data_IF_409282883005
#
_entry.id   IF_409282883005
#
_cell.length_a   1.000
_cell.length_b   1.000
_cell.length_c   1.000
_cell.angle_alpha   90.00
_cell.angle_beta   90.00
_cell.angle_gamma   90.00
#
_symmetry.space_group_name_H-M   'P 1'
#
loop_
_entity.id
_entity.type
_entity.pdbx_description
1 polymer ?
#
# COMPACT_ATOMS: atom_id res chain seq x y z
N UNK A 1 -20.39 1.99 -17.38
CA UNK A 1 -19.11 2.14 -17.54
C UNK A 1 -17.55 1.74 -18.40
N UNK A 2 -17.33 2.53 -19.05
CA UNK A 2 -16.23 2.17 -19.73
C UNK A 2 -14.61 1.78 -19.01
N UNK A 3 -14.53 0.46 -18.43
CA UNK A 3 -13.12 0.32 -17.60
C UNK A 3 -12.33 0.51 -18.33
N UNK A 4 -11.80 0.45 -20.28
CA UNK A 4 -10.61 0.45 -20.80
C UNK A 4 -10.30 2.37 -20.50
N UNK A 5 -11.50 3.26 -20.77
CA UNK A 5 -10.74 4.44 -20.09
C UNK A 5 -10.63 4.90 -18.98
N UNK A 6 -10.97 4.22 -18.10
CA UNK A 6 -10.49 4.30 -16.73
C UNK A 6 -8.36 4.62 -16.76
N UNK A 7 -8.25 3.42 -16.87
CA UNK A 7 -7.03 3.06 -17.69
C UNK A 7 -6.43 4.30 -18.10
N UNK A 8 -6.62 4.29 -19.67
CA UNK A 8 -6.75 5.49 -20.26
C UNK A 8 -5.81 6.39 -20.12
N UNK A 9 -7.06 7.20 -18.92
CA UNK A 9 -6.46 8.04 -18.16
C UNK A 9 -5.65 8.30 -17.19
N UNK A 10 -5.67 7.27 -16.56
CA UNK A 10 -4.73 7.34 -15.44
C UNK A 10 -2.93 6.38 -15.50
N UNK A 11 -2.87 6.71 -16.54
CA UNK A 11 -1.89 5.13 -17.11
C UNK A 11 -0.43 6.38 -16.82
N UNK A 12 -0.16 7.08 -15.67
CA UNK A 12 0.59 7.62 -15.44
C UNK A 12 1.12 7.18 -14.08
N UNK A 13 2.53 7.82 -13.81
CA UNK A 13 2.97 7.56 -11.98
C UNK A 13 2.29 8.95 -11.50
N UNK A 14 1.46 8.24 -10.13
CA UNK A 14 0.69 9.21 -9.44
C UNK A 14 0.98 8.94 -8.27
N UNK A 15 2.23 9.10 -7.61
CA UNK A 15 2.68 8.92 -6.24
C UNK A 15 2.18 9.66 -5.07
N UNK A 16 2.05 9.34 -4.18
CA UNK A 16 1.76 10.38 -2.80
C UNK A 16 2.52 11.29 -2.69
N UNK A 17 1.21 12.84 -2.30
CA UNK A 17 1.53 14.04 -2.37
C UNK A 17 2.32 14.71 -4.03
N UNK A 18 2.06 14.09 -4.65
CA UNK A 18 2.02 15.23 -6.09
C UNK A 18 1.34 15.38 -6.63
N UNK A 19 1.24 16.11 -7.85
CA UNK A 19 0.12 16.67 -8.63
C UNK A 19 -0.58 15.94 -9.17
N UNK A 20 0.33 14.65 -9.47
CA UNK A 20 -0.30 13.58 -10.36
C UNK A 20 -1.40 13.15 -9.71
N UNK A 21 -1.16 12.77 -8.24
CA UNK A 21 -1.61 12.04 -7.29
C UNK A 21 -3.18 13.00 -7.32
N UNK A 22 -3.15 14.17 -6.88
CA UNK A 22 -4.23 15.40 -7.13
C UNK A 22 -4.76 14.67 -8.62
N UNK A 23 -4.72 14.95 -9.69
CA UNK A 23 -4.86 14.79 -10.57
C UNK A 23 -5.89 13.73 -10.95
N UNK A 24 -5.43 12.67 -10.08
CA UNK A 24 -6.54 11.55 -10.19
C UNK A 24 -7.74 11.27 -8.99
N UNK A 25 -7.46 11.97 -7.93
CA UNK A 25 -8.23 12.29 -7.15
C UNK A 25 -9.66 13.04 -7.49
N UNK A 26 -9.29 14.14 -8.47
CA UNK A 26 -10.13 15.17 -8.87
C UNK A 26 -10.91 14.16 -10.25
N UNK A 27 -10.14 13.29 -10.70
CA UNK A 27 -10.55 12.27 -12.22
C UNK A 27 -11.70 11.53 -11.28
N UNK A 28 -10.98 10.35 -10.14
CA UNK A 28 -11.85 10.11 -9.40
C UNK A 28 -13.55 10.70 -9.22
N UNK A 29 -13.41 11.91 -8.22
CA UNK A 29 -14.42 12.96 -7.86
C UNK A 29 -15.23 13.15 -9.42
N UNK A 30 -14.85 13.01 -10.07
CA UNK A 30 -15.58 13.83 -11.37
C UNK A 30 -16.25 12.16 -11.96
N UNK A 31 -15.88 10.88 -11.83
CA UNK A 31 -16.38 10.06 -12.12
C UNK A 31 -17.29 9.38 -11.28
N UNK A 32 -17.55 9.84 -10.23
CA UNK A 32 -18.97 9.83 -9.32
C UNK A 32 -19.87 11.09 -9.25
N UNK A 33 -19.23 12.22 -9.53
CA UNK A 33 -20.35 13.00 -10.27
C UNK A 33 -21.22 13.07 -11.43
N UNK A 34 -20.19 12.31 -12.31
CA UNK A 34 -20.87 12.00 -13.44
C UNK A 34 -22.24 11.03 -13.54
N UNK A 35 -21.74 10.08 -11.98
CA UNK A 35 -23.00 9.22 -12.03
C UNK A 35 -24.37 9.38 -11.38
N UNK A 36 -24.03 11.22 -11.30
CA UNK A 36 -24.97 11.55 -10.01
C UNK A 36 -24.71 11.44 -8.29
N UNK A 37 -23.44 10.93 -8.22
CA UNK A 37 -23.20 10.37 -6.72
C UNK A 37 -22.51 11.67 -5.97
N UNK A 38 -22.95 11.80 -5.00
CA UNK A 38 -22.15 12.93 -4.36
C UNK A 38 -21.03 12.84 -4.02
N UNK A 39 -19.71 13.43 -4.50
CA UNK A 39 -18.93 13.41 -3.88
C UNK A 39 -17.51 14.76 -3.41
N UNK A 40 -16.27 13.94 -2.17
CA UNK A 40 -15.96 15.11 -2.24
C UNK A 40 -14.32 14.72 -1.91
N UNK A 41 -13.48 15.59 -1.67
CA UNK A 41 -12.21 15.32 -1.46
C UNK A 41 -11.73 15.73 0.08
N UNK A 42 -11.19 15.36 0.46
CA UNK A 42 -10.20 15.16 1.82
C UNK A 42 -9.21 15.37 1.82
N UNK A 43 -8.43 16.33 2.18
CA UNK A 43 -6.68 16.31 2.36
C UNK A 43 -6.49 16.01 3.72
N UNK A 44 -5.04 15.46 3.52
CA UNK A 44 -4.60 14.96 4.94
C UNK A 44 -2.75 15.45 4.77
N UNK A 45 -2.14 15.83 6.23
CA UNK A 45 -1.06 15.72 5.86
C UNK A 45 0.36 14.81 5.36
N UNK A 46 1.39 14.67 4.68
CA UNK A 46 2.16 13.82 4.17
C UNK A 46 3.61 14.20 4.44
N UNK A 47 4.20 13.61 5.31
CA UNK A 47 5.82 14.28 5.35
C UNK A 47 6.39 14.31 3.88
N UNK A 48 6.88 15.19 3.32
CA UNK A 48 7.82 15.23 1.98
C UNK A 48 8.98 15.49 2.23
N UNK A 49 9.81 15.45 0.68
CA UNK A 49 11.24 15.58 0.69
C UNK A 49 11.42 15.95 -0.77
N UNK A 50 12.47 16.56 -1.33
CA UNK A 50 12.63 16.93 -1.99
C UNK A 50 14.36 16.74 -2.50
N UNK A 51 14.97 15.69 -3.01
CA UNK A 51 16.26 15.86 -3.29
C UNK A 51 17.17 16.68 -4.06
N UNK A 52 17.84 17.51 -3.41
CA UNK A 52 18.55 18.34 -4.42
C UNK A 52 19.90 17.79 -4.84
N UNK A 53 20.67 16.97 -4.31
CA UNK A 53 21.56 15.75 -4.62
C UNK A 53 22.40 14.90 -3.66
N UNK A 54 22.65 14.33 -4.60
CA UNK A 54 22.22 12.68 -4.04
C UNK A 54 24.03 11.88 -4.42
N UNK A 55 25.11 11.76 -3.69
CA UNK A 55 26.16 11.04 -4.69
C UNK A 55 26.30 10.35 -3.45
N UNK A 56 27.07 9.24 -4.04
CA UNK A 56 27.22 7.46 -3.54
C UNK A 56 28.81 7.08 -3.89
N UNK A 57 29.83 7.16 -3.19
CA UNK A 57 30.96 6.86 -3.46
C UNK A 57 31.57 5.07 -2.67
N UNK A 58 31.99 4.44 -3.69
CA UNK A 58 32.63 3.13 -2.72
C UNK A 58 34.32 2.91 -3.76
N UNK A 59 34.67 2.98 -2.51
CA UNK A 59 36.10 3.04 -2.62
C UNK A 59 36.83 4.28 -3.54
N UNK A 60 35.65 5.23 -3.26
CA UNK A 60 36.28 6.29 -4.02
C UNK A 60 35.62 6.68 -5.87
N UNK A 61 35.22 5.42 -6.13
CA UNK A 61 34.48 5.67 -7.43
C UNK A 61 32.67 5.71 -7.44
N UNK A 62 32.40 6.69 -7.79
CA UNK A 62 30.88 6.87 -7.67
C UNK A 62 30.21 5.83 -8.42
N UNK A 63 28.88 5.61 -7.28
CA UNK A 63 27.67 4.07 -7.77
C UNK A 63 26.75 5.20 -8.00
N UNK A 64 25.73 4.92 -9.21
CA UNK A 64 24.29 5.32 -9.49
C UNK A 64 23.61 5.09 -7.97
N UNK A 65 22.67 6.24 -7.17
CA UNK A 65 22.09 5.68 -6.42
C UNK A 65 20.77 6.81 -6.33
N UNK A 66 19.24 6.66 -5.44
CA UNK A 66 18.35 7.70 -4.86
C UNK A 66 18.36 7.49 -3.86
N UNK A 67 18.74 8.75 -2.83
CA UNK A 67 18.45 9.04 -1.65
C UNK A 67 17.59 8.45 -0.85
N UNK A 68 17.08 8.30 0.11
CA UNK A 68 15.63 7.80 0.60
C UNK A 68 15.28 9.91 0.42
N UNK A 69 14.19 10.38 0.33
CA UNK A 69 13.64 11.17 0.77
C UNK A 69 12.74 11.39 2.36
N UNK A 70 13.01 12.38 3.06
CA UNK A 70 12.56 12.58 4.29
C UNK A 70 13.90 11.66 5.61
N UNK A 71 15.23 11.23 4.80
CA UNK A 71 16.32 10.71 5.53
C UNK A 71 17.39 11.78 6.31
N UNK A 72 17.26 13.09 5.69
CA UNK A 72 17.41 14.08 6.16
C UNK A 72 19.22 14.34 5.33
N UNK A 73 19.80 15.79 5.86
CA UNK A 73 20.72 16.27 4.53
C UNK A 73 22.38 15.72 5.73
N UNK A 74 23.49 15.46 5.03
CA UNK A 74 24.77 15.43 5.61
C UNK A 74 25.59 14.10 4.85
N UNK A 75 26.49 13.84 5.45
CA UNK A 75 27.84 12.96 5.06
C UNK A 75 27.91 11.67 5.89
N UNK A 76 28.26 10.79 5.29
CA UNK A 76 28.29 9.72 5.94
C UNK A 76 29.42 8.82 5.63
N UNK A 77 30.58 8.36 6.03
CA UNK A 77 31.69 7.70 5.82
C UNK A 77 31.69 6.45 6.44
N UNK A 78 32.24 5.67 5.57
CA UNK A 78 32.41 4.35 6.96
C UNK A 78 33.19 3.27 5.94
N UNK A 79 33.24 1.76 6.75
CA UNK A 79 33.15 0.35 6.45
C UNK A 79 31.73 0.13 6.05
N UNK A 80 32.03 -0.29 4.79
CA UNK A 80 31.06 -1.53 4.10
C UNK A 80 30.92 -2.71 5.04
N UNK A 81 29.24 -2.96 5.08
CA UNK A 81 29.14 -3.89 5.93
C UNK A 81 27.76 -4.48 5.24
N UNK A 82 28.02 -5.67 4.24
CA UNK A 82 26.47 -6.30 4.03
C UNK A 82 26.14 -7.51 4.70
N UNK A 83 24.96 -6.24 5.15
CA UNK A 83 24.12 -7.59 6.74
C UNK A 83 23.40 -9.26 6.00
N UNK A 84 23.80 -9.60 5.82
CA UNK A 84 22.78 -11.17 5.65
C UNK A 84 21.36 -11.48 5.85
N UNK A 85 21.07 -10.88 7.69
CA UNK A 85 20.26 -11.08 7.84
C UNK A 85 19.52 -9.81 8.92
N UNK A 86 18.51 -10.24 10.04
CA UNK A 86 17.95 -9.47 10.77
C UNK A 86 18.31 -10.27 12.47
N UNK A 87 19.05 -11.29 12.57
CA UNK A 87 19.27 -11.86 13.92
C UNK A 87 20.30 -11.15 14.25
N UNK A 88 20.58 -10.97 15.78
CA UNK A 88 21.34 -10.45 16.85
C UNK A 88 22.85 -10.28 16.56
N UNK A 89 22.97 -11.29 15.23
CA UNK A 89 25.35 -11.80 15.15
C UNK A 89 24.88 -10.58 13.61
N UNK A 90 23.87 -10.28 13.07
CA UNK A 90 24.25 -9.61 12.15
C UNK A 90 23.85 -8.35 12.64
N UNK A 91 22.81 -7.93 13.48
CA UNK A 91 22.74 -6.52 13.75
C UNK A 91 23.83 -6.10 14.67
N UNK A 92 24.82 -6.60 15.41
CA UNK A 92 26.10 -6.33 15.89
C UNK A 92 27.04 -5.94 15.32
N UNK A 93 27.28 -6.68 14.20
CA UNK A 93 27.88 -6.31 13.10
C UNK A 93 27.93 -4.93 12.22
N UNK A 94 26.80 -4.70 11.98
CA UNK A 94 26.53 -2.84 12.12
C UNK A 94 27.06 -1.55 12.62
N UNK A 95 27.86 -2.19 13.90
CA UNK A 95 28.64 -0.62 14.93
C UNK A 95 29.39 -0.36 13.68
N UNK A 96 29.25 0.97 13.81
CA UNK A 96 29.76 2.18 13.47
C UNK A 96 30.55 2.16 11.58
N UNK A 97 29.06 1.17 11.16
CA UNK A 97 29.45 1.32 9.70
C UNK A 97 28.19 1.25 8.31
N UNK A 98 28.27 1.37 6.86
CA UNK A 98 27.90 1.90 6.25
C UNK A 98 26.92 0.52 5.90
N UNK A 99 25.65 0.18 6.44
CA UNK A 99 24.80 -0.88 6.01
C UNK A 99 24.39 -1.67 4.85
N UNK A 100 25.00 -2.68 4.22
CA UNK A 100 24.22 -2.51 2.93
C UNK A 100 23.35 -4.10 3.02
N UNK A 101 21.57 -3.91 2.73
CA UNK A 101 20.64 -5.10 2.92
C UNK A 101 20.49 -5.06 1.64
N UNK A 102 19.86 -6.11 1.54
CA UNK A 102 19.11 -7.28 0.90
C UNK A 102 17.69 -7.36 0.69
N UNK A 103 17.28 -6.16 0.76
CA UNK A 103 16.01 -5.43 1.22
C UNK A 103 15.90 -3.75 -0.10
N UNK A 104 14.34 -3.95 0.08
CA UNK A 104 14.11 -2.70 -0.85
C UNK A 104 13.57 -1.56 0.30
N UNK A 105 14.10 -1.81 1.73
CA UNK A 105 13.49 -1.13 3.14
C UNK A 105 13.31 -1.28 4.12
N UNK A 106 13.32 -1.15 5.31
CA UNK A 106 13.27 -1.91 6.89
C UNK A 106 12.26 -1.28 7.57
N UNK A 107 12.03 -2.36 8.19
CA UNK A 107 10.65 -2.42 9.37
C UNK A 107 10.77 -1.74 10.44
N UNK A 108 10.29 -1.09 11.49
CA UNK A 108 10.34 -0.71 12.55
C UNK A 108 11.43 -0.80 13.62
N UNK A 109 11.03 -2.30 14.23
CA UNK A 109 12.18 -2.88 15.16
C UNK A 109 13.67 -3.03 14.50
N UNK A 110 13.59 -3.67 13.25
CA UNK A 110 14.95 -3.64 12.51
C UNK A 110 15.76 -2.43 12.55
N UNK A 111 15.62 -1.35 12.05
CA UNK A 111 15.49 0.24 12.40
C UNK A 111 16.32 0.60 13.45
N UNK A 112 15.02 0.26 14.63
CA UNK A 112 15.68 0.44 15.93
C UNK A 112 17.25 -0.07 16.10
N UNK A 113 17.27 -2.03 16.04
CA UNK A 113 17.67 -2.57 16.70
C UNK A 113 19.07 -1.63 15.88
N UNK A 114 19.10 -1.61 14.27
CA UNK A 114 20.10 -1.07 13.76
C UNK A 114 20.75 0.48 14.59
N UNK A 115 20.21 1.40 14.95
CA UNK A 115 20.17 2.59 15.70
C UNK A 115 21.03 2.28 16.88
N UNK A 116 20.44 1.20 18.15
CA UNK A 116 20.96 1.15 18.93
C UNK A 116 22.90 0.13 18.39
N UNK A 117 22.76 -0.60 17.66
CA UNK A 117 24.15 -1.15 17.32
C UNK A 117 24.91 -0.16 16.73
N UNK A 118 24.46 1.44 16.27
CA UNK A 118 24.95 2.24 16.17
C UNK A 118 25.43 2.58 14.03
N UNK A 119 24.58 2.03 13.62
CA UNK A 119 24.57 2.07 11.74
C UNK A 119 24.78 3.48 11.83
N UNK A 120 25.96 3.50 10.78
CA UNK A 120 26.02 5.02 10.41
C UNK A 120 25.13 5.42 9.18
N UNK A 121 24.84 4.63 8.45
CA UNK A 121 24.14 4.69 7.25
C UNK A 121 23.56 3.83 6.76
N UNK A 122 22.39 3.31 5.84
CA UNK A 122 22.10 2.39 5.12
C UNK A 122 22.06 2.40 3.43
N UNK A 123 22.11 1.16 2.83
CA UNK A 123 21.97 1.04 1.82
C UNK A 123 21.06 0.01 1.57
N UNK A 124 20.26 0.33 0.81
CA UNK A 124 18.83 -0.58 0.25
C UNK A 124 19.15 -1.26 -1.37
N UNK A 125 18.62 -2.48 -1.62
CA UNK A 125 18.38 -2.41 -3.11
C UNK A 125 17.07 -2.99 -3.71
N UNK A 126 17.59 -2.37 -5.30
CA UNK A 126 16.25 -2.30 -6.25
C UNK A 126 16.29 -3.36 -7.60
N UNK A 127 15.67 -3.62 -8.27
CA UNK A 127 15.41 -4.22 -9.24
C UNK A 127 16.37 -5.88 -9.30
N UNK A 128 16.36 -6.01 -10.56
CA UNK A 128 16.55 -7.99 -11.40
C UNK A 128 17.65 -7.44 -11.71
N UNK A 129 19.06 -8.51 -11.18
CA UNK A 129 19.94 -8.80 -12.43
C UNK A 129 19.99 -9.25 -13.57
N UNK A 130 18.63 -10.06 -13.54
CA UNK A 130 18.10 -10.75 -15.51
C UNK A 130 17.51 -9.56 -16.18
N UNK A 131 16.66 -8.31 -15.54
CA UNK A 131 16.51 -7.55 -16.54
C UNK A 131 17.53 -6.41 -16.63
N UNK A 132 17.13 -6.11 -17.77
CA UNK A 132 18.01 -5.26 -18.52
C UNK A 132 18.23 -3.63 -18.33
N UNK A 133 17.39 -3.04 -17.36
CA UNK A 133 16.49 -2.10 -17.05
C UNK A 133 17.59 -1.60 -15.18
N UNK A 134 17.92 -0.84 -15.46
CA UNK A 134 18.82 -0.36 -13.95
C UNK A 134 17.76 0.18 -13.51
N UNK A 135 16.78 0.37 -12.91
CA UNK A 135 15.87 1.44 -12.30
C UNK A 135 16.85 1.25 -10.92
N UNK A 136 15.90 2.51 -10.24
CA UNK A 136 15.82 2.76 -8.88
C UNK A 136 14.58 3.29 -8.45
N UNK A 137 13.75 2.29 -7.86
CA UNK A 137 12.84 3.16 -7.08
C UNK A 137 12.91 4.19 -5.69
N UNK A 138 12.44 5.19 -6.11
CA UNK A 138 12.29 6.82 -5.35
C UNK A 138 11.95 6.12 -3.87
N UNK A 139 12.38 6.36 -2.48
CA UNK A 139 11.33 6.05 -1.59
C UNK A 139 12.02 7.24 -0.49
N UNK A 140 10.69 7.14 0.80
CA UNK A 140 11.17 7.82 1.66
C UNK A 140 11.40 7.04 3.08
N UNK A 141 12.29 7.49 3.84
CA UNK A 141 12.36 7.25 5.39
C UNK A 141 11.29 7.39 6.16
N UNK A 142 10.02 6.68 6.12
CA UNK A 142 8.96 6.92 6.49
C UNK A 142 9.23 7.35 8.65
N UNK A 143 8.53 7.84 8.71
CA UNK A 143 8.14 8.57 10.57
C UNK A 143 7.92 7.67 11.20
N UNK A 144 6.96 6.62 11.13
CA UNK A 144 6.89 5.36 11.24
C UNK A 144 8.10 4.57 11.56
N UNK A 145 8.89 3.96 11.18
CA UNK A 145 9.91 3.37 11.26
C UNK A 145 11.05 4.16 11.91
N UNK A 146 11.01 5.51 11.93
CA UNK A 146 12.08 5.89 12.64
C UNK A 146 11.78 5.99 13.77
N UNK A 147 10.13 6.00 14.69
CA UNK A 147 9.67 6.36 15.99
C UNK A 147 10.51 7.23 16.85
N UNK A 148 10.82 7.09 17.71
CA UNK A 148 11.64 8.07 18.38
C UNK A 148 12.98 8.02 18.26
N UNK A 149 13.87 7.22 17.87
CA UNK A 149 14.94 7.15 16.81
C UNK A 149 15.47 8.26 16.29
N UNK A 150 16.87 8.66 16.04
CA UNK A 150 17.11 9.43 14.78
C UNK A 150 17.55 8.74 14.12
N UNK A 151 17.47 10.09 13.01
CA UNK A 151 18.07 9.66 11.47
C UNK A 151 18.77 9.02 10.93
N UNK A 152 19.17 8.19 10.04
CA UNK A 152 20.07 8.03 9.26
C UNK A 152 20.34 8.40 7.92
N UNK A 153 21.33 8.93 7.04
CA UNK A 153 21.17 8.56 5.55
C UNK A 153 20.82 7.42 5.27
N UNK A 154 19.45 7.27 3.88
CA UNK A 154 19.64 5.69 3.53
C UNK A 154 19.89 6.33 1.43
N UNK A 155 19.89 5.38 1.06
CA UNK A 155 20.08 5.11 -0.20
C UNK A 155 19.72 3.81 -0.95
N UNK A 156 19.09 3.73 -2.13
CA UNK A 156 18.64 2.55 -3.33
C UNK A 156 19.69 2.62 -4.08
N UNK A 157 20.28 1.82 -4.53
CA UNK A 157 21.02 1.31 -5.54
C UNK A 157 20.06 -0.26 -6.29
N UNK A 158 21.18 0.10 -7.31
CA UNK A 158 20.36 -1.37 -8.35
C UNK A 158 20.95 -2.33 -7.77
N UNK A 159 20.71 -3.46 -7.61
CA UNK A 159 20.65 -4.82 -7.05
C UNK A 159 22.24 -5.49 -7.97
N UNK A 160 22.44 -5.02 -8.99
CA UNK A 160 23.50 -5.40 -9.60
C UNK A 160 24.66 -4.58 -9.58
N UNK A 161 24.55 -3.25 -8.72
CA UNK A 161 25.51 -2.92 -8.02
C UNK A 161 25.70 -2.86 -7.08
N UNK A 162 24.72 -3.54 -5.86
CA UNK A 162 24.90 -4.14 -4.83
C UNK A 162 25.84 -5.11 -4.83
N UNK A 163 25.31 -6.25 -5.79
CA UNK A 163 26.23 -7.55 -5.58
C UNK A 163 27.83 -6.79 -6.31
N UNK A 164 28.25 -5.99 -7.34
CA UNK A 164 29.64 -5.52 -7.23
C UNK A 164 30.25 -5.29 -5.94
N UNK A 165 29.84 -4.71 -5.34
CA UNK A 165 29.56 -3.89 -3.96
C UNK A 165 30.65 -5.10 -3.13
N UNK A 166 30.04 -5.88 -2.98
CA UNK A 166 30.43 -7.28 -2.06
C UNK A 166 31.27 -7.91 -3.11
N UNK A 167 30.79 -8.71 -4.52
CA UNK A 167 32.33 -9.50 -5.34
C UNK A 167 33.31 -8.31 -5.27
N UNK A 168 33.38 -7.03 -4.95
CA UNK A 168 34.89 -6.46 -5.28
C UNK A 168 35.77 -6.64 -3.82
N UNK A 169 35.17 -7.01 -2.53
CA UNK A 169 34.94 -6.15 -1.55
C UNK A 169 35.28 -5.09 -1.35
N UNK A 170 34.49 -4.04 -1.59
CA UNK A 170 34.40 -2.92 -1.36
C UNK A 170 34.78 -2.33 0.17
N UNK A 171 35.49 -1.38 0.48
CA UNK A 171 35.73 -1.15 1.85
C UNK A 171 34.98 -0.02 2.37
N UNK A 172 35.32 0.99 1.82
CA UNK A 172 34.82 2.22 2.13
C UNK A 172 33.25 2.71 1.14
N UNK A 173 32.11 3.19 2.32
CA UNK A 173 31.60 3.77 1.79
C UNK A 173 31.15 5.13 1.73
N UNK A 174 30.98 6.19 0.99
CA UNK A 174 30.39 7.58 1.39
C UNK A 174 29.73 8.11 0.93
N UNK A 175 28.29 8.19 1.58
CA UNK A 175 26.79 8.71 1.10
C UNK A 175 26.94 10.45 1.23
N UNK A 176 26.75 11.00 0.47
CA UNK A 176 26.48 12.70 0.56
C UNK A 176 24.49 12.63 -0.06
N UNK A 177 24.01 13.68 1.00
CA UNK A 177 22.72 13.64 0.18
C UNK A 177 22.22 15.48 1.05
N UNK A 178 21.80 15.87 0.19
CA UNK A 178 21.21 17.34 0.48
C UNK A 178 19.63 17.17 -0.10
N UNK A 179 18.80 17.49 1.03
CA UNK A 179 17.65 17.41 0.39
C UNK A 179 16.52 18.65 1.51
N UNK A 180 15.89 18.87 1.15
CA UNK A 180 14.15 19.97 1.46
C UNK A 180 13.31 18.88 1.67
N UNK A 181 13.37 19.33 3.51
CA UNK A 181 11.54 18.21 3.74
C UNK A 181 11.11 19.31 4.39
N UNK A 182 9.63 19.27 3.89
CA UNK A 182 8.65 19.73 3.89
C UNK A 182 7.38 19.28 4.32
N UNK A 183 6.11 19.56 4.40
CA UNK A 183 4.92 18.89 4.62
C UNK A 183 3.96 18.95 3.17
N UNK A 184 3.60 18.10 2.48
CA UNK A 184 2.78 18.34 1.74
C UNK A 184 1.38 17.45 1.77
N UNK A 185 0.68 17.64 0.82
CA UNK A 185 -1.10 17.00 0.97
C UNK A 185 -1.01 16.36 0.54
N UNK A 186 -1.70 15.03 0.63
CA UNK A 186 -2.52 13.99 -0.32
C UNK A 186 -3.75 13.89 -0.10
N UNK A 187 -4.94 13.12 -0.48
CA UNK A 187 -6.25 13.07 -0.49
C UNK A 187 -6.93 12.23 -0.26
N UNK A 188 -8.32 11.74 0.47
CA UNK A 188 -8.98 10.94 0.23
C UNK A 188 -10.27 11.40 -0.80
N UNK A 189 -10.93 10.33 -1.73
CA UNK A 189 -11.85 10.66 -2.50
C UNK A 189 -12.94 10.23 -1.88
N UNK A 190 -14.05 10.90 -1.36
CA UNK A 190 -15.40 10.11 -0.70
C UNK A 190 -16.25 10.64 -1.39
N UNK A 191 -17.20 9.54 -1.69
CA UNK A 191 -18.51 9.26 -2.35
C UNK A 191 -19.61 8.44 -1.76
N UNK A 192 -20.98 9.20 -1.31
CA UNK A 192 -21.83 8.61 -0.43
C UNK A 192 -23.34 8.03 -1.46
N UNK A 193 -23.59 7.24 -1.12
CA UNK A 193 -24.71 6.54 -1.28
C UNK A 193 -25.72 6.53 -0.33
N UNK A 194 -26.87 7.19 0.38
CA UNK A 194 -27.58 7.02 1.12
C UNK A 194 -28.48 5.37 1.45
N UNK A 195 -28.50 5.06 2.90
CA UNK A 195 -29.50 3.75 2.72
C UNK A 195 -30.98 4.38 3.54
N UNK A 196 -31.50 3.35 4.01
CA UNK A 196 -32.51 3.24 5.14
C UNK A 196 -32.55 3.52 6.45
N UNK A 197 -31.03 2.95 6.45
CA UNK A 197 -30.13 2.92 8.37
C UNK A 197 -28.96 3.92 8.17
N UNK A 198 -29.09 4.82 9.26
CA UNK A 198 -27.87 5.60 8.81
C UNK A 198 -26.29 4.72 9.45
N UNK A 199 -26.17 3.70 9.37
CA UNK A 199 -25.10 2.45 9.38
C UNK A 199 -24.58 2.59 8.08
N UNK A 200 -23.07 2.68 7.67
CA UNK A 200 -22.22 2.65 6.97
C UNK A 200 -21.71 1.01 6.59
N UNK A 201 -21.83 0.42 5.30
CA UNK A 201 -20.47 0.02 4.85
C UNK A 201 -19.39 0.61 4.18
N UNK A 202 -18.75 0.82 4.44
CA UNK A 202 -17.22 1.67 3.52
C UNK A 202 -16.84 0.42 3.21
N UNK A 203 -16.74 0.83 1.46
CA UNK A 203 -15.72 0.37 0.44
C UNK A 203 -14.33 1.39 0.18
N UNK A 204 -13.30 0.29 0.40
CA UNK A 204 -12.06 1.59 -0.22
C UNK A 204 -11.22 0.79 -0.72
N UNK A 205 -10.47 1.54 -1.57
CA UNK A 205 -9.38 1.27 -2.66
C UNK A 205 -8.33 2.28 -2.51
N UNK A 206 -7.11 2.52 -2.65
CA UNK A 206 -6.11 2.90 -2.99
C UNK A 206 -5.72 3.23 -4.42
N UNK A 207 -5.61 4.75 -4.87
CA UNK A 207 -5.60 5.21 -6.06
C UNK A 207 -4.30 5.51 -6.70
N UNK A 208 -3.07 5.84 -5.02
CA UNK A 208 -1.77 6.43 -5.05
C UNK A 208 -0.72 5.01 -5.89
N UNK A 209 0.68 5.16 -6.14
CA UNK A 209 1.11 4.62 -6.62
C UNK A 209 2.78 4.94 -6.68
N UNK A 210 3.71 3.52 -6.49
CA UNK A 210 4.87 3.72 -6.12
C UNK A 210 5.45 4.59 -7.56
N UNK A 211 7.12 4.94 -7.18
CA UNK A 211 7.65 5.61 -7.98
C UNK A 211 8.12 5.88 -9.05
N UNK A 212 8.28 3.93 -9.58
CA UNK A 212 8.57 3.48 -10.86
C UNK A 212 6.66 3.02 -11.60
N UNK A 213 5.79 2.89 -11.00
CA UNK A 213 4.45 2.43 -11.28
C UNK A 213 3.57 2.91 -11.53
N UNK A 214 2.92 2.85 -13.02
CA UNK A 214 1.86 3.79 -13.39
C UNK A 214 0.24 3.05 -12.61
N UNK A 215 0.79 1.85 -11.68
CA UNK A 215 -0.48 1.72 -10.85
C UNK A 215 -1.97 1.05 -11.61
N UNK A 216 -1.54 0.70 -12.67
CA UNK A 216 -2.86 0.39 -13.68
C UNK A 216 -3.35 -1.19 -12.77
N UNK A 217 -2.48 -1.95 -12.16
CA UNK A 217 -2.71 -3.28 -11.46
C UNK A 217 -2.91 -2.70 -9.95
N UNK A 218 -1.95 -2.35 -9.82
CA UNK A 218 -1.70 -1.65 -8.04
C UNK A 218 -1.87 -0.11 -7.66
N UNK A 219 -3.23 0.72 -7.79
CA UNK A 219 -4.48 -0.27 -7.50
C UNK A 219 -5.52 0.27 -8.16
N UNK A 220 -5.10 1.34 -9.38
CA UNK A 220 -6.41 1.76 -10.21
C UNK A 220 -7.00 0.61 -10.56
N UNK A 221 -7.31 -0.46 -10.44
CA UNK A 221 -7.99 -1.35 -10.50
C UNK A 221 -8.78 -1.79 -9.42
N UNK A 222 -8.52 -1.76 -8.53
CA UNK A 222 -9.17 -1.84 -7.10
C UNK A 222 -10.25 -0.46 -7.28
N UNK A 223 -9.77 0.42 -7.74
CA UNK A 223 -10.91 2.03 -8.29
C UNK A 223 -11.98 1.77 -8.83
N UNK A 224 -11.40 0.98 -10.14
CA UNK A 224 -12.70 0.53 -10.96
C UNK A 224 -13.26 0.08 -10.47
N UNK A 225 -12.98 -0.93 -9.18
CA UNK A 225 -14.00 -1.96 -8.82
C UNK A 225 -14.80 -1.38 -8.23
N UNK A 226 -14.22 0.00 -7.08
CA UNK A 226 -15.49 0.07 -6.44
C UNK A 226 -16.61 1.45 -7.29
N UNK A 227 -15.98 2.12 -8.30
CA UNK A 227 -16.66 2.69 -9.46
C UNK A 227 -17.84 1.60 -10.36
N UNK A 228 -17.59 0.53 -10.00
CA UNK A 228 -18.07 -0.91 -10.74
C UNK A 228 -19.57 -0.88 -9.69
N UNK A 229 -18.95 -1.04 -8.59
CA UNK A 229 -20.35 -1.54 -7.30
C UNK A 229 -20.99 0.11 -7.40
N UNK A 230 -20.55 1.04 -7.36
CA UNK A 230 -21.13 2.52 -7.45
C UNK A 230 -22.22 2.65 -8.34
N UNK A 231 -21.44 2.51 -10.14
CA UNK A 231 -22.36 2.33 -10.78
C UNK A 231 -23.73 1.42 -10.70
N UNK A 232 -23.51 0.52 -10.29
CA UNK A 232 -24.53 -0.82 -9.95
C UNK A 232 -25.13 -0.21 -8.69
N UNK A 233 -25.20 -0.20 -7.71
CA UNK A 233 -25.72 0.50 -6.59
C UNK A 233 -26.29 1.62 -6.68
N UNK A 234 -26.25 2.67 -7.37
CA UNK A 234 -26.45 3.85 -7.16
C UNK A 234 -28.48 4.44 -7.48
N UNK A 235 -28.91 3.72 -7.98
CA UNK A 235 -30.25 3.37 -8.54
C UNK A 235 -30.84 2.40 -7.40
N UNK A 236 -30.54 1.67 -6.35
CA UNK A 236 -31.28 0.37 -5.93
C UNK A 236 -31.25 0.97 -4.54
N UNK A 237 -32.48 0.56 -3.92
CA UNK A 237 -33.12 0.89 -2.62
C UNK A 237 -31.80 -0.20 -1.91
N UNK A 238 -31.77 0.28 -0.94
CA UNK A 238 -30.90 -0.39 0.19
C UNK A 238 -30.82 -0.09 2.08
N UNK A 239 -30.79 -1.50 2.43
CA UNK A 239 -30.81 -0.82 4.01
C UNK A 239 -29.69 -0.24 4.44
N UNK A 240 -28.47 -0.61 4.07
CA UNK A 240 -27.32 0.28 4.95
C UNK A 240 -26.72 1.46 4.00
N UNK A 241 -26.08 2.41 4.40
CA UNK A 241 -25.53 3.18 3.18
C UNK A 241 -24.11 3.15 3.20
N UNK A 242 -23.54 3.32 1.56
CA UNK A 242 -22.44 3.00 1.28
C UNK A 242 -21.64 4.17 1.00
N UNK A 243 -20.70 3.93 1.68
CA UNK A 243 -19.67 4.92 1.81
C UNK A 243 -17.77 4.68 0.85
N UNK A 244 -18.09 5.31 -0.43
CA UNK A 244 -16.62 4.94 -0.85
C UNK A 244 -15.36 5.49 -0.53
N UNK A 245 -14.42 5.45 -0.78
CA UNK A 245 -13.25 6.17 0.18
C UNK A 245 -12.17 5.42 -0.81
N UNK A 246 -11.71 6.26 -2.01
CA UNK A 246 -9.97 5.94 -2.60
C UNK A 246 -9.36 6.76 -1.54
N UNK A 247 -8.53 5.68 -1.31
CA UNK A 247 -7.40 6.32 -0.21
C UNK A 247 -6.37 6.69 -1.04
N UNK A 248 -5.85 8.07 -0.90
CA UNK A 248 -4.42 8.48 -1.35
C UNK A 248 -3.27 7.79 -0.35
N UNK A 249 -2.08 8.13 -0.76
CA UNK A 249 -0.97 7.28 0.31
C UNK A 249 -0.66 6.23 1.05
N UNK A 250 -1.37 5.08 0.32
CA UNK A 250 -1.48 3.39 0.53
C UNK A 250 0.16 3.46 0.57
N UNK A 251 1.18 3.58 -0.22
CA UNK A 251 2.12 2.72 -0.36
C UNK A 251 3.35 3.37 0.08
N UNK A 252 2.67 4.31 0.98
CA UNK A 252 3.55 5.09 2.38
C UNK A 252 3.39 4.56 3.56
N UNK A 253 2.29 3.58 3.54
CA UNK A 253 2.46 3.05 5.02
C UNK A 253 0.62 3.04 5.28
N UNK A 254 -0.33 3.09 4.97
CA UNK A 254 -1.41 3.39 4.96
C UNK A 254 -1.71 4.73 5.43
N UNK A 255 -1.68 5.71 4.93
CA UNK A 255 -2.09 7.02 5.43
C UNK A 255 -2.78 7.51 4.96
N UNK A 256 -3.86 7.72 3.92
CA UNK A 256 -4.99 7.68 3.85
C UNK A 256 -6.21 7.32 4.62
N UNK A 257 -6.18 5.94 4.81
CA UNK A 257 -7.05 5.21 5.59
C UNK A 257 -6.82 5.42 6.70
N UNK A 258 -5.23 5.39 7.32
CA UNK A 258 -5.30 6.29 8.91
C UNK A 258 -5.90 7.39 8.97
N UNK A 259 -5.55 9.05 8.07
CA UNK A 259 -5.72 10.08 8.13
C UNK A 259 -7.97 9.70 8.27
N UNK A 260 -8.87 9.01 7.26
CA UNK A 260 -9.85 8.64 7.60
C UNK A 260 -10.46 8.31 8.64
N UNK A 261 -9.93 7.14 9.50
CA UNK A 261 -10.29 6.83 10.35
C UNK A 261 -9.97 7.53 11.83
N UNK A 262 -8.99 8.54 11.53
CA UNK A 262 -8.60 9.63 12.56
C UNK A 262 -9.92 11.08 12.49
N UNK A 263 -9.86 11.60 11.45
CA UNK A 263 -10.88 12.29 10.96
C UNK A 263 -12.37 12.08 11.15
N UNK A 264 -12.41 10.94 10.82
CA UNK A 264 -13.91 10.25 11.19
C UNK A 264 -14.65 9.43 12.37
N UNK A 265 -13.21 9.57 13.59
CA UNK A 265 -13.20 8.71 14.57
C UNK A 265 -14.94 9.15 15.24
N UNK A 266 -15.56 10.36 15.28
CA UNK A 266 -16.76 10.13 15.88
C UNK A 266 -18.12 9.16 15.06
N UNK A 267 -17.95 8.77 13.62
CA UNK A 267 -18.74 8.06 13.11
C UNK A 267 -18.26 6.50 12.62
N UNK A 268 -17.15 6.22 13.38
CA UNK A 268 -16.55 4.75 13.09
C UNK A 268 -17.49 3.54 13.95
N UNK A 269 -18.47 3.88 14.52
CA UNK A 269 -19.75 3.81 15.46
C UNK A 269 -20.77 3.35 14.98
N UNK A 270 -20.98 4.03 13.49
CA UNK A 270 -21.68 3.84 12.59
C UNK A 270 -21.31 3.00 11.53
N UNK A 271 -19.72 2.52 11.38
CA UNK A 271 -19.67 1.69 10.58
C UNK A 271 -19.40 0.22 11.08
N UNK A 272 -20.32 -0.60 10.14
CA UNK A 272 -20.84 -1.95 10.51
C UNK A 272 -19.70 -3.39 9.68
N UNK A 273 -18.91 -2.20 8.50
CA UNK A 273 -18.45 -3.60 7.99
C UNK A 273 -17.26 -2.41 6.61
N UNK A 274 -16.03 -2.97 6.68
CA UNK A 274 -15.29 -2.23 5.72
C UNK A 274 -15.12 -3.54 4.39
N UNK A 275 -14.97 -3.10 2.61
CA UNK A 275 -14.67 -4.25 2.37
C UNK A 275 -13.73 -3.34 0.72
N UNK A 276 -12.34 -3.45 0.91
CA UNK A 276 -11.36 -3.07 0.88
C UNK A 276 -10.76 -3.94 -0.81
N UNK A 277 -10.66 -3.52 -1.65
CA UNK A 277 -9.91 -4.09 -3.02
C UNK A 277 -8.67 -3.46 -3.57
N UNK A 278 -7.70 -4.46 -3.67
CA UNK A 278 -6.03 -3.93 -3.50
C UNK A 278 -6.20 -5.13 -4.77
N UNK A 279 -5.78 -4.90 -5.86
CA UNK A 279 -5.39 -5.83 -6.82
C UNK A 279 -6.09 -6.28 -7.36
N UNK A 280 -7.42 -6.24 -8.33
CA UNK A 280 -7.79 -7.02 -9.02
C UNK A 280 -7.65 -6.81 -10.61
N UNK A 281 -8.05 -7.68 -11.48
CA UNK A 281 -8.74 -8.15 -12.49
C UNK A 281 -7.48 -8.19 -13.71
N UNK A 282 -6.29 -8.68 -13.04
CA UNK A 282 -5.11 -9.37 -14.18
C UNK A 282 -5.78 -10.60 -15.02
N UNK A 283 -5.22 -10.74 -16.40
CA UNK A 283 -5.26 -11.94 -16.80
C UNK A 283 -4.92 -13.08 -16.03
N UNK A 284 -3.72 -13.54 -15.14
CA UNK A 284 -3.69 -14.47 -14.74
C UNK A 284 -3.69 -14.11 -13.34
N UNK A 285 -4.12 -15.34 -12.16
CA UNK A 285 -4.23 -14.84 -10.81
C UNK A 285 -4.97 -15.80 -9.89
N UNK A 286 -4.95 -15.43 -8.66
CA UNK A 286 -5.75 -16.28 -8.01
C UNK A 286 -6.26 -15.28 -7.34
N UNK A 287 -8.21 -15.54 -7.49
CA UNK A 287 -9.07 -14.77 -6.50
C UNK A 287 -8.80 -14.79 -5.12
N UNK A 288 -8.70 -14.07 -4.07
CA UNK A 288 -8.51 -14.30 -2.69
C UNK A 288 -9.35 -13.58 -1.84
N UNK A 289 -9.77 -13.74 -0.60
CA UNK A 289 -10.48 -13.03 0.32
C UNK A 289 -9.70 -12.77 1.86
N UNK A 290 -9.07 -12.16 2.30
CA UNK A 290 -8.57 -11.82 3.62
C UNK A 290 -9.61 -10.99 4.52
N UNK A 291 -10.27 -11.64 5.38
CA UNK A 291 -10.62 -11.38 6.49
C UNK A 291 -10.59 -10.84 7.88
N UNK A 292 -10.29 -9.66 8.09
CA UNK A 292 -9.92 -9.36 9.41
C UNK A 292 -11.58 -9.13 10.48
N UNK A 293 -11.95 -10.15 10.67
CA UNK A 293 -13.25 -10.81 10.99
C UNK A 293 -13.12 -12.14 11.68
N UNK A 294 -14.24 -12.40 12.00
CA UNK A 294 -14.62 -13.71 12.45
C UNK A 294 -14.81 -14.62 11.24
N UNK A 295 -13.96 -15.37 11.72
CA UNK A 295 -13.75 -17.33 10.46
C UNK A 295 -14.90 -17.55 9.83
N UNK A 296 -16.52 -17.24 10.39
CA UNK A 296 -17.82 -17.43 9.41
C UNK A 296 -17.82 -16.64 8.73
N UNK A 297 -17.26 -14.88 8.03
CA UNK A 297 -17.05 -14.21 7.16
C UNK A 297 -16.14 -15.21 6.18
N UNK A 298 -15.31 -16.18 6.33
CA UNK A 298 -14.40 -16.58 5.12
C UNK A 298 -15.39 -17.56 4.77
N UNK A 299 -15.96 -18.38 5.64
CA UNK A 299 -16.74 -19.57 5.36
C UNK A 299 -18.34 -19.16 4.67
N UNK A 300 -18.87 -17.84 4.76
CA UNK A 300 -19.67 -17.64 3.88
C UNK A 300 -19.48 -16.95 2.84
N UNK A 301 -18.50 -16.13 2.44
CA UNK A 301 -17.51 -16.02 1.45
C UNK A 301 -17.19 -17.32 0.25
N UNK A 302 -16.60 -18.63 1.00
CA UNK A 302 -16.46 -19.76 0.44
C UNK A 302 -18.05 -20.47 -0.04
N UNK A 303 -18.86 -20.37 0.82
CA UNK A 303 -19.83 -20.90 0.21
C UNK A 303 -20.45 -20.15 -0.56
N UNK A 304 -20.84 -18.57 -0.53
CA UNK A 304 -21.24 -17.93 -1.90
C UNK A 304 -20.56 -18.43 -2.77
N UNK A 305 -19.22 -18.38 -3.15
CA UNK A 305 -18.50 -18.72 -4.38
C UNK A 305 -18.91 -19.96 -5.27
N UNK A 306 -18.92 -20.71 -4.18
CA UNK A 306 -19.30 -22.60 -4.56
C UNK A 306 -20.79 -22.45 -5.02
N UNK A 307 -21.66 -21.54 -4.45
CA UNK A 307 -22.98 -21.03 -4.84
C UNK A 307 -23.56 -20.42 -6.40
N UNK A 308 -22.68 -19.30 -6.41
CA UNK A 308 -22.29 -18.80 -7.62
C UNK A 308 -21.21 -19.06 -8.98
N UNK A 309 -20.21 -20.13 -8.63
CA UNK A 309 -19.45 -20.54 -9.33
C UNK A 309 -17.99 -20.03 -9.39
N UNK A 310 -17.86 -18.71 -8.49
CA UNK A 310 -16.97 -17.91 -8.67
C UNK A 310 -15.74 -18.36 -7.76
N UNK A 311 -14.38 -18.83 -8.06
CA UNK A 311 -13.32 -19.19 -7.68
C UNK A 311 -12.28 -18.16 -6.64
N UNK A 312 -12.83 -18.42 -5.34
CA UNK A 312 -12.12 -17.74 -4.43
C UNK A 312 -11.74 -18.42 -3.42
N UNK A 313 -10.09 -18.02 -2.75
CA UNK A 313 -9.76 -18.88 -1.74
C UNK A 313 -10.18 -17.57 -0.30
N UNK A 314 -11.17 -17.85 0.69
CA UNK A 314 -11.58 -16.96 1.82
C UNK A 314 -10.78 -17.57 3.03
N UNK A 315 -9.88 -17.11 3.65
CA UNK A 315 -8.85 -16.66 5.21
C UNK A 315 -9.66 -15.52 5.86
N UNK A 316 -8.76 -15.72 7.06
CA UNK A 316 -8.45 -14.57 7.83
C UNK A 316 -7.32 -14.27 8.41
N UNK A 317 -7.14 -13.35 8.50
CA UNK A 317 -6.39 -12.57 9.13
C UNK A 317 -5.97 -11.21 8.68
N UNK A 318 -4.57 -10.32 8.55
CA UNK A 318 -4.30 -9.37 8.33
C UNK A 318 -3.84 -9.17 7.13
N UNK A 319 -4.31 -8.17 6.22
CA UNK A 319 -4.11 -7.87 4.49
C UNK A 319 -3.24 -6.57 4.47
N UNK A 320 -2.03 -6.53 4.08
CA UNK A 320 -1.37 -4.85 3.92
C UNK A 320 -1.80 -4.30 3.43
N UNK A 321 -2.81 -3.38 3.50
CA UNK A 321 -3.77 -2.42 2.58
C UNK A 321 -5.02 -1.73 3.61
N UNK A 322 -6.06 -0.98 2.58
CA UNK A 322 -6.57 -0.07 3.57
C UNK A 322 -7.74 -0.33 4.42
N UNK A 323 -8.06 -1.40 4.41
CA UNK A 323 -8.93 -2.72 5.77
C UNK A 323 -8.05 -2.67 6.82
N UNK A 324 -6.89 -2.33 6.95
CA UNK A 324 -6.20 -3.01 8.25
C UNK A 324 -6.59 -1.34 9.36
N UNK A 325 -6.81 -0.04 9.15
CA UNK A 325 -6.51 0.92 9.57
C UNK A 325 -7.89 0.60 10.45
N UNK A 326 -8.98 0.43 9.84
CA UNK A 326 -10.77 -0.21 10.13
C UNK A 326 -10.53 -1.01 10.84
N UNK A 327 -10.00 -2.33 10.73
CA UNK A 327 -9.42 -3.45 11.11
C UNK A 327 -9.04 -2.98 12.94
N UNK A 328 -8.08 -2.13 12.77
CA UNK A 328 -7.64 -1.67 14.19
C UNK A 328 -8.50 -0.61 15.32
N UNK A 329 -9.72 -0.15 14.59
CA UNK A 329 -10.32 0.59 15.39
C UNK A 329 -11.95 -0.23 15.82
N UNK A 330 -11.36 -1.63 15.33
CA UNK A 330 -12.40 -2.83 15.86
C UNK A 330 -13.45 -2.66 15.02
N UNK A 331 -13.60 -2.17 13.63
CA UNK A 331 -14.51 -2.69 11.97
C UNK A 331 -14.02 -4.08 11.53
N UNK A 332 -15.18 -4.67 11.64
CA UNK A 332 -14.61 -5.94 10.88
C UNK A 332 -14.19 -5.72 9.75
N UNK A 333 -13.49 -5.79 8.49
CA UNK A 333 -13.06 -5.79 7.00
C UNK A 333 -12.74 -6.78 6.55
N UNK A 334 -13.00 -7.03 5.47
CA UNK A 334 -12.45 -8.13 4.20
C UNK A 334 -11.90 -6.82 3.46
N UNK A 335 -10.27 -7.84 2.97
CA UNK A 335 -9.99 -7.04 1.38
C UNK A 335 -9.93 -8.22 0.29
N UNK A 336 -10.23 -8.11 -0.98
CA UNK A 336 -10.39 -8.75 -2.05
C UNK A 336 -8.96 -8.51 -3.04
N UNK A 337 -9.04 -9.40 -3.21
CA UNK A 337 -7.19 -9.16 -4.30
C UNK A 337 -7.32 -10.71 -5.40
N UNK A 338 -6.61 -10.20 -6.51
CA UNK A 338 -6.60 -10.92 -7.50
C UNK A 338 -5.07 -11.32 -7.50
N UNK A 339 -4.52 -12.70 -6.72
CA UNK A 339 -2.92 -12.25 -6.81
C UNK A 339 -2.54 -12.99 -8.05
N UNK A 340 -1.98 -12.17 -8.96
CA UNK A 340 -0.42 -12.40 -9.76
C UNK A 340 0.91 -12.69 -9.40
N UNK A 341 1.45 -13.65 -9.74
CA UNK A 341 2.51 -14.37 -9.70
C UNK A 341 3.83 -12.97 -10.52
N UNK A 342 4.54 -12.38 -9.62
CA UNK A 342 5.39 -11.20 -10.55
C UNK A 342 6.19 -11.63 -11.61
N UNK A 343 6.25 -12.67 -12.46
CA UNK A 343 6.58 -13.00 -13.79
C UNK A 343 5.01 -12.59 -14.71
N UNK A 344 4.13 -12.35 -14.21
CA UNK A 344 2.51 -11.94 -14.89
C UNK A 344 2.19 -10.81 -14.91
N UNK A 345 2.20 -10.06 -13.90
CA UNK A 345 2.10 -8.79 -13.58
C UNK A 345 2.44 -8.55 -12.54
N UNK A 346 3.86 -8.16 -12.60
CA UNK A 346 4.68 -7.18 -11.03
C UNK A 346 4.17 -6.10 -10.69
N UNK A 347 4.41 -5.53 -9.81
CA UNK A 347 3.89 -4.28 -9.22
C UNK A 347 5.08 -3.95 -8.98
N UNK A 348 5.08 -2.38 -7.90
CA UNK A 348 5.46 -1.53 -7.83
C UNK A 348 7.16 -1.36 -8.77
N UNK A 349 6.57 -1.40 -10.42
CA UNK A 349 7.88 -1.39 -10.67
C UNK A 349 7.15 -1.16 -12.58
N UNK A 350 7.83 -0.18 -13.34
CA UNK A 350 7.52 0.33 -14.76
C UNK A 350 6.60 -0.55 -15.75
N UNK A 351 6.72 -1.62 -15.12
CA UNK A 351 5.47 -2.99 -15.90
C UNK A 351 4.35 -3.08 -15.21
N UNK A 352 3.71 -2.50 -14.11
CA UNK A 352 2.73 -2.13 -13.68
C UNK A 352 1.90 -1.20 -14.57
N UNK A 353 1.47 -1.38 -15.64
CA UNK A 353 0.58 -0.91 -16.66
C UNK A 353 -0.40 -1.66 -17.52
N UNK A 354 -1.49 -0.71 -17.96
CA UNK A 354 -2.68 -1.03 -18.48
C UNK A 354 -2.34 -2.27 -19.05
N UNK A 355 -1.54 -2.83 -19.74
CA UNK A 355 -1.40 -3.63 -20.71
C UNK A 355 -1.09 -5.35 -19.48
N UNK A 356 -1.36 -5.54 -18.36
CA UNK A 356 -1.08 -6.55 -17.56
C UNK A 356 -2.55 -6.89 -16.99
N UNK A 357 -3.63 -5.49 -17.75
CA UNK A 357 -4.97 -5.88 -17.06
C UNK A 357 -6.11 -6.77 -18.28
N UNK A 358 -6.91 -7.62 -17.45
CA UNK A 358 -7.87 -7.78 -18.59
C UNK A 358 -9.12 -7.24 -17.82
N UNK A 359 -9.75 -6.59 -19.06
CA UNK A 359 -10.93 -6.17 -18.79
C UNK A 359 -12.58 -7.03 -18.91
N UNK A 360 -12.21 -8.26 -19.33
CA UNK A 360 -13.04 -9.40 -19.26
C UNK A 360 -12.97 -9.83 -17.81
N UNK A 361 -11.88 -10.01 -17.30
CA UNK A 361 -11.90 -10.46 -15.85
C UNK A 361 -12.00 -9.86 -14.64
N UNK A 362 -11.73 -8.45 -15.03
CA UNK A 362 -11.44 -7.28 -14.41
C UNK A 362 -13.62 -7.19 -14.16
N UNK A 363 -14.44 -7.23 -15.18
CA UNK A 363 -15.49 -7.15 -15.33
C UNK A 363 -15.97 -8.32 -14.17
N UNK A 364 -15.92 -9.44 -14.22
CA UNK A 364 -15.82 -10.66 -13.75
C UNK A 364 -15.51 -10.96 -11.72
N UNK A 365 -14.66 -10.15 -11.74
CA UNK A 365 -14.58 -9.62 -10.43
C UNK A 365 -15.45 -8.83 -9.41
N UNK A 366 -15.53 -7.65 -10.59
CA UNK A 366 -16.67 -6.52 -10.40
C UNK A 366 -18.02 -7.46 -10.13
N UNK A 367 -18.41 -8.27 -11.18
CA UNK A 367 -19.82 -8.79 -10.70
C UNK A 367 -19.64 -9.72 -9.18
N UNK A 368 -18.62 -10.26 -9.04
CA UNK A 368 -18.95 -10.84 -7.73
C UNK A 368 -19.03 -9.61 -6.51
N UNK A 369 -17.78 -8.91 -6.65
CA UNK A 369 -17.63 -8.20 -5.64
C UNK A 369 -19.59 -7.38 -5.59
N UNK A 370 -19.71 -7.13 -6.08
CA UNK A 370 -21.11 -6.30 -6.55
C UNK A 370 -22.14 -7.38 -5.90
N UNK A 371 -22.23 -8.59 -6.08
CA UNK A 371 -22.94 -9.77 -5.74
C UNK A 371 -22.66 -9.69 -3.84
N UNK A 372 -21.70 -10.01 -3.45
CA UNK A 372 -21.17 -9.71 -2.36
C UNK A 372 -21.61 -8.26 -1.38
N UNK A 373 -21.37 -7.51 -2.52
CA UNK A 373 -22.02 -6.06 -1.68
C UNK A 373 -23.37 -5.73 -1.69
N UNK A 374 -24.36 -6.31 -2.76
CA UNK A 374 -25.38 -6.16 -2.76
C UNK A 374 -26.08 -7.01 -1.21
N UNK A 375 -25.60 -7.84 -1.37
CA UNK A 375 -26.29 -9.17 0.22
C UNK A 375 -26.28 -9.12 0.69
N UNK A 376 -24.84 -7.79 1.27
CA UNK A 376 -24.62 -7.41 2.51
C UNK A 376 -25.21 -5.65 2.56
N UNK A 377 -25.42 -5.06 1.59
CA UNK A 377 -26.19 -3.83 1.98
C UNK A 377 -27.83 -4.02 1.97
N UNK A 378 -28.38 -4.87 1.69
CA UNK A 378 -29.87 -5.47 1.98
C UNK A 378 -29.85 -6.19 3.14
N UNK A 379 -28.87 -6.94 3.63
CA UNK A 379 -29.17 -7.20 4.81
C UNK A 379 -30.40 -7.00 6.38
N UNK A 380 -31.02 -7.82 6.38
CA UNK A 380 -31.84 -7.49 7.70
C UNK A 380 -30.45 -6.45 8.63
N UNK A 381 -29.95 -7.46 9.50
CA UNK A 381 -28.88 -6.99 10.32
C UNK A 381 -27.21 -7.46 9.27
N UNK A 382 -26.39 -6.56 10.05
CA UNK A 382 -25.06 -6.46 9.14
C UNK A 382 -24.87 -8.38 9.59
N UNK A 383 -24.02 -9.77 8.78
CA UNK A 383 -23.95 -10.56 9.08
C UNK A 383 -22.51 -11.30 9.73
N UNK A 384 -21.99 -9.78 10.07
CA UNK A 384 -20.61 -9.81 10.70
C UNK A 384 -20.38 -8.97 11.75
N UNK A 385 -20.15 -9.99 12.83
CA UNK A 385 -19.84 -8.64 14.41
C UNK A 385 -18.88 -7.80 14.23
N UNK A 386 -19.57 -6.80 14.85
CA UNK A 386 -18.08 -5.17 14.98
C UNK A 386 -17.15 -5.89 16.12
N UNK A 387 -16.64 -7.02 16.09
CA UNK A 387 -15.25 -7.91 17.10
C UNK A 387 -14.04 -8.22 15.59
N UNK A 388 -13.06 -8.14 16.48
CA UNK A 388 -11.55 -8.45 15.82
C UNK A 388 -11.66 -9.60 16.90
N UNK A 389 -11.41 -10.75 16.36
CA UNK A 389 -11.29 -11.85 16.86
C UNK A 389 -9.63 -11.83 17.47
N UNK A 390 -8.97 -12.46 18.56
CA UNK A 390 -7.84 -12.19 18.95
C UNK A 390 -6.55 -12.58 18.64
N UNK A 391 -6.50 -13.89 17.31
CA UNK A 391 -5.75 -14.11 16.50
C UNK A 391 -5.52 -13.11 15.85
N UNK A 392 -6.29 -12.42 15.26
CA UNK A 392 -6.26 -11.03 14.02
C UNK A 392 -5.75 -10.11 15.03
N UNK A 393 -6.62 -9.63 16.40
CA UNK A 393 -5.47 -8.82 16.95
C UNK A 393 -3.99 -8.58 17.33
N UNK A 394 -3.80 -10.03 17.25
CA UNK A 394 -1.72 -10.44 17.51
C UNK A 394 -1.41 -10.11 16.27
N UNK A 395 -1.94 -10.24 14.92
CA UNK A 395 -1.69 -9.91 13.62
C UNK A 395 -1.51 -8.60 13.42
N UNK A 396 -2.88 -7.82 14.17
CA UNK A 396 -2.25 -6.10 13.51
C UNK A 396 -1.31 -5.95 14.63
N UNK A 397 -1.22 -6.49 15.89
CA UNK A 397 -0.29 -6.09 16.51
C UNK A 397 1.53 -5.85 15.93
N UNK A 398 1.34 -7.29 15.44
CA UNK A 398 2.49 -7.06 14.94
C UNK A 398 2.77 -6.65 13.46
N UNK A 399 1.81 -6.73 12.76
CA UNK A 399 1.81 -5.25 11.19
C UNK A 399 2.41 -3.80 11.45
N UNK A 400 1.41 -3.37 12.48
CA UNK A 400 1.67 -2.22 12.66
C UNK A 400 2.59 -1.56 14.44
N UNK A 401 3.32 -2.64 14.54
CA UNK A 401 4.74 -2.53 15.13
C UNK A 401 4.41 -2.23 16.38
N UNK A 402 3.16 -2.58 16.99
CA UNK A 402 3.17 -2.47 18.34
C UNK A 402 3.84 -4.26 19.16
N UNK A 403 3.53 -5.14 18.50
CA UNK A 403 4.78 -6.05 18.93
C UNK A 403 5.49 -7.01 17.78
N UNK A 404 6.84 -7.40 18.47
CA UNK A 404 7.47 -7.99 17.22
C UNK A 404 7.02 -8.75 17.30
N UNK A 405 7.32 -9.91 15.54
CA UNK A 405 7.12 -11.32 15.35
C UNK A 405 7.60 -12.20 16.20
N UNK A 406 7.18 -13.25 16.71
CA UNK A 406 7.99 -14.24 17.38
C UNK A 406 8.88 -14.92 16.60
N UNK A 407 9.84 -15.13 16.48
CA UNK A 407 10.75 -15.66 15.61
C UNK A 407 10.50 -17.66 15.64
#
# INVERSE_FOLDING_TARGET
MDLQQIFDNTDFVHASGTKEELQVAEYLKTQCENMGVASRIEGFRVAMGEIETAHLYADGEEVTCKAFTCCGSGVAEGELYYMPGTDPVSIAGAKDKIVLMDTQGVGFFVYQDLMKAGAKAILFQYGNLHYPQQDIDQRDLRKVVVGEERKVLCAMIHCSDGVKLVKNNVKTIRLEVEQREYDGESHNVIAELPGKKEEWIVLTAHYDTTSLSHGAYDNMSGCAGLLGIMEYMKDKERNYSLRFVFCGSEERGLLGSKAYVEDHEAELEKIVFNINLDMIGTYMGKFIACASAEEKLAHYISYMAAETGFPVAAETGVYSSDSTPFADKGIPAVSFARLAGGTVAPIHCRYDVKEVMSMEQLQKDIDFLILFTDRFTNAAVCPVKREIPEDVKKQLDEYLFRKRKEA
#
